data_IF_505533223037
#
_entry.id   IF_505533223037
#
_cell.length_a   1.000
_cell.length_b   1.000
_cell.length_c   1.000
_cell.angle_alpha   90.00
_cell.angle_beta   90.00
_cell.angle_gamma   90.00
#
_symmetry.space_group_name_H-M   'P 1'
#
loop_
_entity.id
_entity.type
_entity.pdbx_description
1 polymer ?
#
# COMPACT_ATOMS: atom_id res chain seq x y z
N UNK A 1 -8.41 -16.22 5.79
CA UNK A 1 -7.60 -15.70 7.05
C UNK A 1 -7.33 -13.98 7.23
N UNK A 2 -7.87 -13.46 7.17
CA UNK A 2 -7.67 -12.05 6.91
C UNK A 2 -6.74 -11.33 7.59
N UNK A 3 -5.62 -10.99 6.68
CA UNK A 3 -4.55 -10.48 7.78
C UNK A 3 -4.90 -8.74 8.37
N UNK A 4 -4.17 -8.51 9.51
CA UNK A 4 -4.68 -7.55 9.89
C UNK A 4 -4.04 -6.18 9.10
N UNK A 5 -4.87 -4.95 9.02
CA UNK A 5 -4.53 -3.85 8.60
C UNK A 5 -2.95 -3.56 8.77
N UNK A 6 -1.92 -3.74 8.64
CA UNK A 6 -0.83 -3.51 9.49
C UNK A 6 -0.06 -1.72 8.46
N UNK A 7 -0.74 -0.99 9.40
CA UNK A 7 -0.53 0.32 9.26
C UNK A 7 1.12 0.19 9.11
N UNK A 8 1.84 -0.12 8.43
CA UNK A 8 3.17 -0.06 8.66
C UNK A 8 3.58 0.85 8.90
N UNK A 9 4.57 1.24 9.75
CA UNK A 9 5.43 2.31 10.78
C UNK A 9 5.70 3.21 9.56
N UNK A 10 6.58 2.70 8.57
CA UNK A 10 7.12 3.33 7.99
C UNK A 10 5.99 4.62 6.77
N UNK A 11 4.90 4.13 6.94
CA UNK A 11 3.71 5.33 6.14
C UNK A 11 3.38 6.51 6.91
N UNK A 12 4.10 6.49 8.60
CA UNK A 12 3.84 7.18 9.81
C UNK A 12 5.05 7.80 10.02
N UNK A 13 6.43 7.52 8.87
CA UNK A 13 7.86 7.94 9.64
C UNK A 13 7.51 9.54 9.07
N UNK A 14 8.53 10.33 10.39
CA UNK A 14 8.69 11.82 9.78
C UNK A 14 9.71 12.04 8.40
N UNK A 15 10.16 10.84 7.97
CA UNK A 15 10.78 11.04 6.60
C UNK A 15 10.27 11.42 5.70
N UNK A 16 9.13 10.14 5.77
CA UNK A 16 8.20 9.94 4.69
C UNK A 16 7.12 10.82 4.37
N UNK A 17 6.58 11.79 5.57
CA UNK A 17 6.05 12.95 5.56
C UNK A 17 7.19 14.17 5.11
N UNK A 18 7.94 14.63 5.42
CA UNK A 18 9.13 15.23 4.63
C UNK A 18 9.31 15.14 3.06
N UNK A 19 9.28 13.98 2.74
CA UNK A 19 9.32 13.90 1.11
C UNK A 19 7.68 14.06 0.36
N UNK A 20 6.70 13.86 1.22
CA UNK A 20 5.59 14.19 0.51
C UNK A 20 5.35 15.81 0.15
N UNK A 21 5.56 16.34 1.91
CA UNK A 21 5.41 17.63 1.83
C UNK A 21 6.68 18.59 0.39
N UNK A 22 7.69 17.99 0.33
CA UNK A 22 8.68 18.15 -0.56
C UNK A 22 7.98 18.23 -2.02
N UNK A 23 7.06 17.10 -2.25
CA UNK A 23 6.45 16.77 -3.71
C UNK A 23 5.27 17.36 -3.72
N UNK A 24 4.40 18.13 -3.02
CA UNK A 24 2.98 18.44 -2.57
C UNK A 24 2.15 17.42 -2.54
N UNK A 25 2.74 16.66 -2.41
CA UNK A 25 1.94 14.60 -2.46
C UNK A 25 1.07 15.14 -1.08
N UNK A 26 -0.28 14.41 -0.86
CA UNK A 26 -1.01 14.69 0.84
C UNK A 26 -0.57 13.08 0.28
N UNK A 27 -1.02 12.99 2.31
CA UNK A 27 -0.36 11.67 2.65
C UNK A 27 -1.78 11.06 2.56
N UNK A 28 -1.56 9.85 2.01
CA UNK A 28 -2.54 8.75 2.11
C UNK A 28 -2.68 7.60 2.82
N UNK A 29 -3.11 8.15 3.87
CA UNK A 29 -2.75 6.82 5.11
C UNK A 29 -4.52 6.98 5.22
N UNK A 30 -5.12 5.33 4.71
CA UNK A 30 -6.68 4.78 4.67
C UNK A 30 -7.37 5.10 6.43
N UNK A 31 -8.67 5.23 6.22
CA UNK A 31 -9.18 5.29 7.43
C UNK A 31 -9.36 3.89 8.10
N UNK A 32 -9.41 4.23 9.40
CA UNK A 32 -9.53 2.66 10.08
C UNK A 32 -10.88 2.04 10.07
N UNK A 33 -10.39 0.96 9.42
CA UNK A 33 -11.91 0.26 8.98
C UNK A 33 -12.59 0.92 7.78
N UNK A 34 -12.32 1.46 7.26
CA UNK A 34 -12.17 1.67 5.24
C UNK A 34 -11.39 0.95 5.21
N UNK A 35 -11.83 0.42 3.98
CA UNK A 35 -10.71 -0.81 2.65
C UNK A 35 -10.77 -0.22 1.52
N UNK A 36 -11.56 0.29 1.22
CA UNK A 36 -11.94 1.16 -0.38
C UNK A 36 -10.74 1.65 -0.73
N UNK A 37 -10.22 2.39 -0.26
CA UNK A 37 -9.13 3.54 -0.30
C UNK A 37 -7.49 2.36 -0.66
N UNK A 38 -7.68 1.43 -0.59
CA UNK A 38 -6.30 0.33 -0.72
C UNK A 38 -6.93 -0.86 -1.79
N UNK A 39 -8.08 -0.74 -2.32
CA UNK A 39 -9.13 -2.20 -2.74
C UNK A 39 -8.09 -2.09 -4.31
N UNK A 40 -8.08 -1.27 -4.59
CA UNK A 40 -6.85 -0.96 -6.28
C UNK A 40 -5.56 -1.52 -5.90
N UNK A 41 -5.40 -0.68 -5.54
CA UNK A 41 -3.71 -1.15 -5.10
C UNK A 41 -3.51 -2.87 -4.70
N UNK A 42 -4.53 -3.32 -3.61
CA UNK A 42 -4.49 -4.82 -3.75
C UNK A 42 -5.03 -6.11 -4.81
N UNK A 43 -6.08 -5.17 -5.34
CA UNK A 43 -6.00 -5.82 -6.60
C UNK A 43 -5.14 -6.01 -7.97
N UNK A 44 -4.20 -4.94 -8.12
CA UNK A 44 -2.53 -4.71 -9.13
C UNK A 44 -2.03 -5.81 -8.22
N UNK A 45 -1.60 -5.70 -6.89
CA UNK A 45 -0.77 -6.68 -6.06
C UNK A 45 -1.35 -8.00 -6.16
N UNK A 46 -2.44 -8.03 -6.13
CA UNK A 46 -2.55 -9.74 -6.43
C UNK A 46 -2.83 -10.15 -7.97
N UNK A 47 -2.89 -9.38 -9.01
CA UNK A 47 -2.64 -9.90 -10.01
C UNK A 47 -1.16 -10.03 -10.44
N UNK A 48 -0.70 -8.92 -10.07
CA UNK A 48 1.07 -9.31 -10.21
C UNK A 48 1.14 -10.17 -9.24
N UNK A 49 1.12 -10.91 -7.82
CA UNK A 49 1.73 -12.24 -7.55
C UNK A 49 0.80 -13.05 -8.42
N UNK A 50 -0.08 -13.14 -8.86
CA UNK A 50 -0.94 -14.34 -9.53
C UNK A 50 0.32 -14.59 -11.02
N UNK A 51 0.61 -13.44 -11.78
CA UNK A 51 1.81 -13.22 -12.73
C UNK A 51 2.86 -13.98 -12.36
N UNK A 52 3.25 -13.69 -11.16
CA UNK A 52 4.90 -13.80 -10.87
C UNK A 52 4.65 -15.42 -10.39
N UNK A 53 3.45 -16.28 -9.20
CA UNK A 53 3.23 -17.30 -9.71
C UNK A 53 3.39 -18.56 -10.66
N UNK A 54 2.69 -18.12 -11.87
CA UNK A 54 2.23 -18.70 -13.16
C UNK A 54 3.71 -18.45 -13.94
N UNK A 55 4.27 -17.53 -14.12
CA UNK A 55 5.57 -17.17 -14.83
C UNK A 55 6.73 -17.18 -13.98
N UNK A 56 7.40 -17.69 -13.14
CA UNK A 56 8.45 -17.65 -12.31
C UNK A 56 10.17 -17.76 -12.79
N UNK A 57 9.95 -17.20 -14.80
CA UNK A 57 11.17 -17.25 -15.05
C UNK A 57 11.19 -15.37 -15.69
N UNK A 58 10.74 -15.00 -15.11
CA UNK A 58 10.92 -13.09 -15.45
C UNK A 58 11.61 -12.55 -14.36
#
# INVERSE_FOLDING_TARGET
>A
MLHRPVELAQYRAIRYTERLAEADAVTSVGSKGDSYDNAMAEAFNSLFKAECIRNPVM
#
